data_IF_809813266438
#
_entry.id   IF_809813266438
#
_cell.length_a   1.000
_cell.length_b   1.000
_cell.length_c   1.000
_cell.angle_alpha   90.00
_cell.angle_beta   90.00
_cell.angle_gamma   90.00
#
_symmetry.space_group_name_H-M   'P 1'
#
loop_
_entity.id
_entity.type
_entity.pdbx_description
1 polymer ?
#
# COMPACT_ATOMS: atom_id res chain seq x y z
N UNK A 1 -11.91 -0.78 20.40
CA UNK A 1 -11.40 -1.26 18.74
C UNK A 1 -9.49 -1.48 18.45
N UNK A 2 -8.71 -2.09 19.26
CA UNK A 2 -7.50 -2.47 19.43
C UNK A 2 -7.09 -4.07 19.22
N UNK A 3 -8.04 -4.63 18.77
CA UNK A 3 -8.06 -6.24 18.44
C UNK A 3 -8.10 -6.83 17.45
N UNK A 4 -7.35 -6.15 16.34
CA UNK A 4 -7.69 -6.34 14.82
C UNK A 4 -5.84 -6.11 14.26
N UNK A 5 -5.05 -5.87 15.43
CA UNK A 5 -3.61 -5.37 14.50
C UNK A 5 -2.70 -6.39 15.21
N UNK A 6 -2.86 -7.35 15.95
CA UNK A 6 -1.86 -8.36 16.37
C UNK A 6 -2.33 -9.65 16.39
N UNK A 7 -3.17 -9.62 15.66
CA UNK A 7 -3.90 -10.80 15.32
C UNK A 7 -3.24 -11.62 13.69
N UNK A 8 -1.61 -12.34 13.75
CA UNK A 8 -0.64 -12.83 12.44
C UNK A 8 -1.88 -13.63 11.94
N UNK A 9 -3.49 -14.35 12.40
CA UNK A 9 -3.95 -15.16 11.67
C UNK A 9 -4.41 -14.49 10.39
N UNK A 10 -4.23 -12.96 10.75
CA UNK A 10 -5.28 -13.03 9.37
C UNK A 10 -4.38 -12.83 8.12
N UNK A 11 -2.98 -12.90 8.34
CA UNK A 11 -2.10 -13.01 7.32
C UNK A 11 -2.22 -14.43 6.47
N UNK A 12 -2.90 -14.80 5.90
CA UNK A 12 -2.53 -15.75 4.91
C UNK A 12 -2.01 -15.78 3.98
N UNK A 13 -0.53 -15.85 3.68
CA UNK A 13 0.12 -15.86 2.66
C UNK A 13 0.52 -17.25 2.23
N UNK A 14 0.28 -17.47 0.94
CA UNK A 14 0.70 -19.08 0.85
C UNK A 14 2.55 -18.75 0.81
N UNK A 15 3.46 -19.54 1.93
CA UNK A 15 4.13 -19.35 1.37
C UNK A 15 5.37 -20.24 0.73
N UNK A 16 4.26 -20.71 -0.27
CA UNK A 16 4.81 -21.60 -1.56
C UNK A 16 4.58 -20.94 -2.65
N UNK A 17 4.41 -19.71 -2.98
CA UNK A 17 4.14 -19.05 -4.18
C UNK A 17 5.76 -18.93 -4.87
N UNK A 18 5.65 -20.01 -5.47
CA UNK A 18 7.07 -19.93 -6.65
C UNK A 18 7.38 -18.55 -7.25
N UNK A 19 8.32 -16.94 -6.74
CA UNK A 19 8.84 -15.81 -7.41
C UNK A 19 9.20 -16.48 -8.57
N UNK A 20 8.22 -16.03 -9.63
CA UNK A 20 8.80 -16.06 -10.96
C UNK A 20 10.29 -16.50 -10.93
N UNK A 21 11.25 -15.51 -10.37
CA UNK A 21 12.10 -15.04 -10.71
C UNK A 21 12.96 -15.34 -9.40
N UNK A 22 12.90 -16.31 -8.46
CA UNK A 22 13.39 -16.94 -7.40
C UNK A 22 14.74 -16.39 -6.76
N UNK A 23 14.98 -15.14 -6.72
CA UNK A 23 15.83 -14.21 -6.13
C UNK A 23 16.12 -14.43 -4.57
N UNK A 24 16.91 -14.79 -4.19
CA UNK A 24 17.52 -14.69 -2.97
C UNK A 24 17.71 -13.31 -2.41
N UNK A 25 16.84 -12.48 -1.67
CA UNK A 25 17.93 -11.24 -1.37
C UNK A 25 18.81 -10.85 -0.97
N UNK A 26 19.83 -10.10 -1.80
CA UNK A 26 21.27 -9.69 -0.96
C UNK A 26 21.32 -9.74 0.48
N UNK A 27 22.46 -10.19 0.74
CA UNK A 27 22.63 -10.21 2.26
C UNK A 27 22.50 -8.21 2.76
N UNK A 28 21.90 -8.33 3.80
CA UNK A 28 21.58 -7.19 4.64
C UNK A 28 20.21 -6.18 3.79
N UNK A 29 19.87 -7.21 2.89
CA UNK A 29 18.36 -6.64 2.29
C UNK A 29 17.08 -7.17 3.14
N UNK A 30 16.19 -6.40 3.37
CA UNK A 30 15.15 -7.11 4.21
C UNK A 30 13.92 -6.76 3.31
N UNK A 31 12.72 -7.47 3.26
CA UNK A 31 11.64 -7.15 2.46
C UNK A 31 10.74 -6.89 3.57
N UNK A 32 10.15 -5.55 3.32
CA UNK A 32 8.94 -5.01 3.81
C UNK A 32 7.69 -5.33 3.02
N UNK A 33 6.55 -5.91 3.93
CA UNK A 33 4.93 -5.39 3.30
C UNK A 33 4.27 -4.09 4.54
N UNK A 34 4.18 -3.59 3.56
CA UNK A 34 2.98 -2.48 4.68
C UNK A 34 1.45 -2.60 3.85
N UNK A 35 0.74 -2.01 4.66
CA UNK A 35 -1.19 -1.60 4.71
C UNK A 35 -0.82 0.04 4.09
N UNK A 36 -1.56 0.17 2.91
CA UNK A 36 -1.81 1.42 2.86
C UNK A 36 -2.90 2.07 2.67
N UNK A 37 -3.78 3.01 2.56
CA UNK A 37 -4.75 3.53 2.70
C UNK A 37 -4.67 4.69 1.86
N UNK A 38 -5.83 5.21 0.93
CA UNK A 38 -5.47 6.38 -0.15
C UNK A 38 -7.26 6.41 -0.33
N UNK A 39 -7.42 8.03 -0.71
CA UNK A 39 -8.48 8.35 -1.07
C UNK A 39 -7.80 8.98 -2.80
N UNK A 40 -8.49 8.03 -3.68
CA UNK A 40 -8.35 8.03 -5.11
C UNK A 40 -8.43 9.38 -5.78
N UNK A 41 -9.28 9.91 -5.35
CA UNK A 41 -9.92 11.10 -5.96
C UNK A 41 -8.72 12.05 -6.89
N UNK A 42 -7.35 12.76 -6.20
CA UNK A 42 -6.44 13.32 -7.07
C UNK A 42 -6.02 12.98 -7.66
N UNK A 43 -5.74 11.53 -7.86
CA UNK A 43 -4.67 10.31 -8.42
C UNK A 43 -5.20 10.06 -9.75
N UNK A 44 -4.55 9.93 -10.74
CA UNK A 44 -4.62 9.05 -11.85
C UNK A 44 -4.10 7.77 -11.72
N UNK A 45 -4.20 7.34 -10.61
CA UNK A 45 -4.30 5.53 -10.13
C UNK A 45 -3.39 5.32 -9.11
N UNK A 46 -3.10 4.00 -9.32
CA UNK A 46 -2.11 3.95 -8.32
C UNK A 46 -0.76 3.63 -8.82
N UNK A 47 -0.47 3.51 -10.30
CA UNK A 47 0.52 2.85 -10.98
C UNK A 47 1.55 4.92 -11.46
N UNK A 48 2.77 4.97 -11.05
CA UNK A 48 3.41 6.38 -11.51
C UNK A 48 3.30 6.36 -13.01
N UNK A 49 3.06 7.99 -13.33
CA UNK A 49 3.49 7.65 -14.25
C UNK A 49 3.76 9.33 -14.65
N UNK A 50 4.51 9.28 -15.68
CA UNK A 50 5.23 10.76 -15.61
C UNK A 50 4.50 12.13 -16.20
N UNK A 51 3.46 12.21 -16.19
CA UNK A 51 2.95 13.78 -15.97
C UNK A 51 1.55 14.14 -15.12
N UNK A 52 1.40 12.76 -14.35
CA UNK A 52 0.01 12.65 -13.51
C UNK A 52 0.49 12.25 -12.38
N UNK A 53 0.07 13.26 -11.62
CA UNK A 53 0.15 12.59 -9.74
C UNK A 53 0.02 10.89 -9.87
N UNK A 54 0.42 10.36 -8.88
CA UNK A 54 -0.13 8.90 -8.31
C UNK A 54 0.24 8.29 -6.74
N UNK A 55 -0.49 7.34 -6.79
CA UNK A 55 -0.76 7.50 -5.11
C UNK A 55 1.42 6.14 -5.13
N UNK A 56 1.84 5.50 -6.58
CA UNK A 56 2.82 5.47 -6.17
C UNK A 56 4.27 5.95 -5.47
N UNK A 57 3.86 6.68 -6.61
CA UNK A 57 5.29 8.31 -6.56
C UNK A 57 5.44 9.06 -4.76
N UNK A 58 3.82 9.10 -4.95
CA UNK A 58 4.26 10.03 -3.51
C UNK A 58 4.39 8.99 -2.24
N UNK A 59 3.98 7.72 -2.29
CA UNK A 59 5.05 6.92 -1.62
C UNK A 59 6.28 6.53 -1.68
N UNK A 60 6.53 6.25 -2.77
CA UNK A 60 8.05 5.97 -2.88
C UNK A 60 8.73 7.12 -2.61
N UNK A 61 8.03 8.53 -2.72
CA UNK A 61 8.47 9.11 -2.23
C UNK A 61 9.10 9.67 -0.22
N UNK A 62 8.19 9.36 0.20
CA UNK A 62 7.69 9.35 1.39
C UNK A 62 8.83 8.57 2.26
N UNK A 63 8.44 7.10 1.50
CA UNK A 63 9.61 5.93 2.37
C UNK A 63 11.27 6.54 1.76
N UNK A 64 11.28 6.57 0.63
CA UNK A 64 12.81 6.80 0.23
C UNK A 64 13.20 7.38 1.55
N UNK A 65 12.39 9.24 1.48
CA UNK A 65 13.03 10.02 2.69
C UNK A 65 13.16 9.27 3.91
N UNK A 66 12.14 8.36 4.65
CA UNK A 66 12.52 7.54 5.96
C UNK A 66 13.94 6.51 5.98
N UNK A 67 13.48 6.37 4.38
CA UNK A 67 14.81 4.81 4.05
C UNK A 67 16.34 5.61 4.54
N UNK A 68 16.43 7.26 3.69
CA UNK A 68 17.20 7.05 3.32
C UNK A 68 18.26 6.63 2.04
N UNK A 69 17.40 5.96 1.18
CA UNK A 69 17.55 5.48 -0.56
C UNK A 69 16.48 5.52 -1.00
N UNK A 70 16.76 5.25 -2.10
CA UNK A 70 15.68 5.13 -3.22
C UNK A 70 14.35 3.89 -2.43
N UNK A 71 13.26 4.02 -2.78
CA UNK A 71 12.50 2.94 -2.30
C UNK A 71 11.78 2.79 -3.95
N UNK A 72 11.45 1.20 -3.87
CA UNK A 72 10.54 1.32 -4.71
C UNK A 72 9.69 0.35 -4.75
N UNK A 73 8.09 0.65 -5.10
CA UNK A 73 7.03 -0.31 -4.38
C UNK A 73 6.05 -1.15 -5.48
N UNK A 74 6.05 -2.14 -4.72
CA UNK A 74 5.22 -3.38 -5.80
C UNK A 74 3.84 -3.80 -4.88
N UNK A 75 2.54 -3.07 -5.86
CA UNK A 75 1.21 -3.69 -4.87
C UNK A 75 0.64 -4.25 -5.43
N UNK A 76 -0.13 -5.09 -4.30
CA UNK A 76 -1.04 -6.40 -4.63
C UNK A 76 -2.08 -6.27 -5.95
N UNK A 77 -2.54 -4.80 -6.36
CA UNK A 77 -3.50 -4.61 -7.10
C UNK A 77 -3.24 -3.22 -7.68
N UNK A 78 -3.14 -2.95 -8.90
CA UNK A 78 -3.06 -1.41 -9.58
C UNK A 78 -4.69 -1.30 -9.25
N UNK A 79 -5.17 0.00 -8.67
CA UNK A 79 -6.57 0.80 -9.00
C UNK A 79 -6.18 1.84 -10.22
N UNK A 80 -7.59 1.88 -10.95
CA UNK A 80 -7.66 3.13 -11.88
C UNK A 80 -7.56 4.89 -11.46
N UNK A 81 -7.80 5.94 -11.92
CA UNK A 81 -8.01 7.06 -11.75
C UNK A 81 -9.47 7.29 -11.05
N UNK A 82 -8.89 7.82 -9.58
CA UNK A 82 -10.15 7.77 -8.37
C UNK A 82 -10.69 6.74 -7.71
N UNK A 83 -9.94 6.21 -8.20
CA UNK A 83 -10.28 4.22 -7.28
C UNK A 83 -9.33 4.54 -5.91
N UNK A 84 -10.49 4.41 -4.99
CA UNK A 84 -9.54 4.49 -3.55
C UNK A 84 -9.69 3.22 -3.14
N UNK A 85 -8.81 3.06 -1.69
CA UNK A 85 -8.42 1.37 -1.48
C UNK A 85 -8.54 2.16 0.40
N UNK A 86 -8.78 1.09 0.91
CA UNK A 86 -9.00 0.85 2.22
C UNK A 86 -7.52 0.00 2.69
N UNK A 87 -7.66 -1.27 2.17
CA UNK A 87 -6.48 -2.49 2.30
C UNK A 87 -5.78 -2.23 1.34
N UNK A 88 -5.27 -1.17 0.73
CA UNK A 88 -4.03 -1.91 -0.60
C UNK A 88 -2.56 -2.17 0.14
N UNK A 89 -2.22 -3.88 -0.08
CA UNK A 89 -1.09 -4.18 0.27
C UNK A 89 0.32 -3.77 -0.65
N UNK A 90 1.19 -3.29 -0.38
CA UNK A 90 2.71 -3.30 -0.91
C UNK A 90 3.18 -3.77 -0.49
N UNK A 91 4.73 -4.14 -0.93
CA UNK A 91 6.17 -4.47 -0.52
C UNK A 91 7.11 -3.59 -0.97
N UNK A 92 8.05 -3.64 -0.30
CA UNK A 92 9.26 -2.98 -0.87
C UNK A 92 10.79 -3.79 -0.20
N UNK A 93 11.88 -3.51 -0.74
CA UNK A 93 13.03 -3.80 -0.15
C UNK A 93 14.12 -2.85 0.35
N UNK A 94 14.63 -3.09 1.56
CA UNK A 94 15.11 -1.93 1.98
C UNK A 94 16.50 -2.28 2.80
N UNK A 95 17.56 -1.71 2.96
CA UNK A 95 18.93 -2.07 4.13
C UNK A 95 18.47 -1.08 5.29
N UNK A 96 17.21 -0.56 5.22
CA UNK A 96 17.19 0.88 6.59
C UNK A 96 16.53 -0.10 7.81
N UNK A 97 17.33 0.03 8.85
CA UNK A 97 16.95 -0.49 10.12
C UNK A 97 16.24 0.30 10.89
N UNK A 98 14.94 0.27 10.64
CA UNK A 98 13.74 1.53 11.49
C UNK A 98 12.69 0.25 11.92
N UNK A 99 12.35 1.04 13.53
CA UNK A 99 11.43 0.13 14.26
C UNK A 99 10.04 0.55 13.08
N UNK A 100 8.80 -0.43 13.67
CA UNK A 100 7.54 0.05 12.82
C UNK A 100 6.81 1.29 13.30
N UNK A 101 7.22 1.62 14.34
CA UNK A 101 6.75 3.39 14.58
C UNK A 101 7.42 4.57 14.09
N UNK A 102 8.98 4.21 14.07
CA UNK A 102 9.24 5.30 13.00
C UNK A 102 9.10 5.10 11.48
N UNK A 103 9.24 4.02 11.39
CA UNK A 103 8.34 3.70 9.93
C UNK A 103 6.87 4.60 9.94
N UNK A 104 6.44 4.44 10.65
CA UNK A 104 4.65 4.58 10.07
C UNK A 104 4.87 6.17 10.73
N UNK A 105 5.17 6.69 11.85
CA UNK A 105 5.47 8.16 11.87
C UNK A 105 6.08 8.91 10.65
N UNK A 106 7.13 8.59 10.11
CA UNK A 106 8.06 8.73 9.49
C UNK A 106 7.42 9.29 8.20
N UNK A 107 6.76 8.23 7.74
CA UNK A 107 6.26 7.97 6.15
C UNK A 107 4.80 9.18 6.30
N UNK A 108 4.08 8.80 7.00
CA UNK A 108 3.03 9.46 7.12
C UNK A 108 3.07 11.24 7.23
N UNK A 109 4.48 11.50 8.07
CA UNK A 109 4.33 12.97 8.43
C UNK A 109 4.96 13.76 7.04
N UNK A 110 5.04 12.86 5.74
CA UNK A 110 5.65 13.27 4.24
C UNK A 110 4.08 12.67 3.55
N UNK A 111 3.41 11.83 3.76
CA UNK A 111 2.67 12.00 2.95
C UNK A 111 1.43 12.97 2.91
N UNK A 112 0.58 13.50 2.17
CA UNK A 112 -0.59 14.16 1.96
C UNK A 112 -1.70 13.88 2.88
N UNK A 113 -2.41 14.45 3.44
CA UNK A 113 -4.43 13.80 4.06
C UNK A 113 -4.99 12.83 3.19
N UNK A 114 -4.38 12.36 1.79
CA UNK A 114 -5.23 11.36 1.20
C UNK A 114 -4.37 10.26 1.00
N UNK A 115 -3.00 9.46 1.25
CA UNK A 115 -2.80 9.27 1.55
C UNK A 115 -2.50 8.73 3.14
N UNK A 116 -2.53 7.20 3.47
CA UNK A 116 -1.90 6.98 4.63
C UNK A 116 -1.39 5.85 5.22
N UNK A 117 -0.05 4.98 5.50
CA UNK A 117 0.41 3.89 5.83
C UNK A 117 -0.04 3.64 7.40
N UNK A 118 -0.89 2.60 7.51
CA UNK A 118 -1.73 1.72 8.46
C UNK A 118 -0.85 1.17 9.22
N UNK A 119 -0.10 0.37 8.75
CA UNK A 119 0.84 -0.83 9.10
C UNK A 119 2.32 -0.81 8.23
N UNK A 120 3.13 -1.82 8.99
CA UNK A 120 4.59 -1.84 7.87
C UNK A 120 4.68 -3.20 8.97
N UNK A 121 5.37 -4.07 8.74
CA UNK A 121 6.18 -5.08 8.86
C UNK A 121 7.44 -6.22 8.09
N UNK A 122 8.39 -6.71 8.35
CA UNK A 122 9.41 -6.95 7.53
C UNK A 122 8.63 -8.93 7.58
N UNK A 123 8.32 -9.12 6.53
CA UNK A 123 8.44 -10.34 6.03
C UNK A 123 9.36 -11.20 5.24
N UNK A 124 8.91 -12.50 4.92
CA UNK A 124 9.83 -13.30 4.24
C UNK A 124 10.08 -12.75 3.12
N UNK A 125 11.43 -12.97 2.78
CA UNK A 125 12.32 -12.62 1.32
C UNK A 125 11.30 -13.12 0.13
N UNK A 126 10.38 -14.35 0.20
CA UNK A 126 9.90 -14.67 -0.86
C UNK A 126 8.36 -14.55 -0.84
N UNK A 127 7.94 -13.15 0.05
CA UNK A 127 6.52 -12.52 -0.38
C UNK A 127 6.51 -11.62 -1.09
N UNK A 128 5.90 -11.45 -2.06
CA UNK A 128 5.41 -10.82 -3.10
C UNK A 128 3.64 -10.22 -3.24
N UNK A 129 3.73 -9.19 -2.89
CA UNK A 129 2.40 -8.12 -2.74
C UNK A 129 1.45 -8.81 -3.72
N UNK A 130 1.34 -8.73 -5.01
CA UNK A 130 0.74 -9.20 -6.18
C UNK A 130 0.58 -10.51 -6.28
N UNK A 131 1.80 -11.27 -6.27
CA UNK A 131 2.10 -12.94 -6.15
C UNK A 131 1.15 -13.94 -5.39
N UNK A 132 1.50 -13.28 -4.09
CA UNK A 132 1.24 -14.08 -2.87
C UNK A 132 -0.81 -13.88 -2.32
N UNK A 133 -0.92 -12.80 -2.80
CA UNK A 133 -2.33 -12.62 -2.89
C UNK A 133 -3.04 -13.56 -2.61
N UNK A 134 -4.36 -13.67 -2.03
CA UNK A 134 -5.26 -14.56 -1.80
C UNK A 134 -6.28 -14.32 -2.58
N UNK A 135 -6.78 -13.01 -2.22
CA UNK A 135 -7.92 -12.53 -2.66
C UNK A 135 -8.18 -10.75 -2.44
N UNK A 136 -8.65 -10.35 -4.07
CA UNK A 136 -8.78 -9.04 -3.93
C UNK A 136 -10.29 -8.81 -3.89
N UNK A 137 -10.84 -7.82 -3.22
CA UNK A 137 -12.08 -7.51 -2.66
C UNK A 137 -12.06 -5.90 -3.59
N UNK A 138 -13.26 -5.87 -4.08
CA UNK A 138 -13.86 -4.59 -4.86
C UNK A 138 -15.18 -4.48 -4.33
N UNK A 139 -15.86 -3.05 -3.95
CA UNK A 139 -16.95 -2.48 -3.64
C UNK A 139 -16.93 -2.18 -4.57
N UNK A 140 -18.69 -1.42 -5.47
CA UNK A 140 -18.90 -0.34 -5.79
C UNK A 140 -20.09 -0.25 -5.05
N UNK A 141 -20.13 1.39 -4.09
CA UNK A 141 -20.76 2.06 -3.47
C UNK A 141 -21.46 2.92 -4.59
N UNK A 142 -22.87 2.91 -4.85
CA UNK A 142 -24.11 3.23 -5.92
C UNK A 142 -25.16 4.00 -4.54
N UNK A 143 -25.16 5.12 -4.81
CA UNK A 143 -26.35 5.90 -4.06
C UNK A 143 -27.49 6.28 -4.58
N UNK A 144 -28.68 5.66 -4.55
CA UNK A 144 -29.56 6.18 -5.10
C UNK A 144 -30.61 7.02 -4.69
N UNK A 145 -30.86 8.21 -5.06
CA UNK A 145 -31.48 9.35 -4.27
C UNK A 145 -32.48 10.69 -5.22
N UNK A 146 -33.20 11.01 -5.21
CA UNK A 146 -33.55 12.06 -6.44
C UNK A 146 -33.38 13.03 -6.03
N UNK A 147 -31.85 13.12 -4.82
CA UNK A 147 -31.38 14.79 -5.19
C UNK A 147 -30.13 14.15 -4.31
N UNK A 148 -28.98 15.33 -5.36
CA UNK A 148 -27.59 15.08 -5.37
C UNK A 148 -27.29 15.39 -3.52
N UNK A 149 -26.66 14.56 -3.06
CA UNK A 149 -26.06 14.94 -1.45
C UNK A 149 -25.44 15.85 -1.39
N UNK A 150 -24.95 16.27 -0.51
CA UNK A 150 -24.27 17.31 -0.04
C UNK A 150 -22.58 16.98 0.24
N UNK A 151 -22.98 15.61 0.60
CA UNK A 151 -21.58 14.89 1.20
C UNK A 151 -21.83 13.59 0.45
N UNK A 152 -20.14 13.20 0.61
CA UNK A 152 -20.00 12.14 -0.30
C UNK A 152 -19.68 11.94 -1.80
N UNK A 153 -20.17 13.27 -2.22
CA UNK A 153 -20.34 13.22 -3.55
C UNK A 153 -18.99 12.91 -4.69
N UNK A 154 -18.33 12.89 -4.06
CA UNK A 154 -17.08 11.95 -4.59
C UNK A 154 -16.60 10.50 -4.45
N UNK A 155 -17.29 9.93 -3.27
CA UNK A 155 -16.63 8.47 -2.97
C UNK A 155 -17.74 7.72 -3.21
N UNK A 156 -18.84 8.34 -3.53
CA UNK A 156 -19.90 7.45 -4.25
C UNK A 156 -20.40 8.13 -6.24
N UNK A 157 -20.94 6.76 -6.79
CA UNK A 157 -21.01 6.54 -8.09
C UNK A 157 -22.80 7.30 -8.02
#
# INVERSE_FOLDING_TARGET
MNRLLNDSSLWKYKTNCAIPDGHELPSGIMRMAAIVTYNGKDYCGFQRQRHSPSVQEELEMALSFVADHPISVVCAGRTDTGVHATHQIIHFDTTACRNHSNWIKGVNSKLSDNIALYWISQVSPYFHSRFSAVERTYRYIILSKKIKPAFLTHEIL
#
